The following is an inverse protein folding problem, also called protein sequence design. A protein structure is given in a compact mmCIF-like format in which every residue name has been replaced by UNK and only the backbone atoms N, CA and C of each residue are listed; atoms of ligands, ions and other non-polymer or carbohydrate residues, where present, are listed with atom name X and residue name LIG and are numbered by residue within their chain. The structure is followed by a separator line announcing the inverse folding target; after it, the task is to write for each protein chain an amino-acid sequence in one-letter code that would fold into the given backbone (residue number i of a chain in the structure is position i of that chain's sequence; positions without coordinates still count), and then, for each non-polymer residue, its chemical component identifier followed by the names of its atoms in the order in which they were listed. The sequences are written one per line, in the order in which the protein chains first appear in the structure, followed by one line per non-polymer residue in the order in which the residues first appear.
data_IF_184274280037
#
_entry.id   IF_184274280037
#
_cell.length_a   1.000
_cell.length_b   1.000
_cell.length_c   1.000
_cell.angle_alpha   90.00
_cell.angle_beta   90.00
_cell.angle_gamma   90.00
#
_symmetry.space_group_name_H-M   'P 1'
#
loop_
_entity.id
_entity.type
_entity.pdbx_description
1 polymer ?
#
# COMPACT_ATOMS: atom_id res chain seq x y z
N UNK A 1 -10.67 -8.95 -15.17
CA UNK A 1 -9.78 -7.95 -15.80
C UNK A 1 -9.38 -6.55 -15.64
N UNK A 2 -9.81 -5.95 -13.94
CA UNK A 2 -8.54 -5.03 -13.90
C UNK A 2 -7.84 -5.45 -12.08
N UNK A 3 -7.92 -6.11 -11.79
CA UNK A 3 -7.68 -6.93 -10.56
C UNK A 3 -8.06 -6.01 -9.31
N UNK A 4 -7.79 -6.55 -8.35
CA UNK A 4 -8.46 -6.08 -6.77
C UNK A 4 -8.79 -3.95 -6.36
N UNK A 5 -6.99 -4.06 -6.51
CA UNK A 5 -6.92 -2.65 -5.82
C UNK A 5 -7.58 -1.74 -6.88
N UNK A 6 -7.63 -2.20 -8.22
CA UNK A 6 -7.68 -1.42 -9.69
C UNK A 6 -9.65 -0.97 -9.31
N UNK A 7 -10.42 -2.66 -9.04
CA UNK A 7 -11.89 -2.63 -8.43
C UNK A 7 -12.32 -1.68 -7.60
N UNK A 8 -11.53 -1.54 -6.70
CA UNK A 8 -12.03 -0.96 -5.25
C UNK A 8 -11.71 0.59 -5.82
N UNK A 9 -10.64 1.25 -6.09
CA UNK A 9 -10.36 2.62 -7.03
C UNK A 9 -11.51 2.62 -7.39
N UNK A 10 -11.86 2.04 -8.55
CA UNK A 10 -13.03 2.15 -9.57
C UNK A 10 -14.75 2.25 -8.97
N UNK A 11 -14.81 1.44 -7.69
CA UNK A 11 -15.87 1.89 -7.21
C UNK A 11 -16.01 2.65 -6.26
N UNK A 12 -14.69 3.25 -5.81
CA UNK A 12 -14.47 5.09 -4.88
C UNK A 12 -14.89 5.79 -5.55
N UNK A 13 -14.59 5.81 -7.07
CA UNK A 13 -14.36 7.25 -8.45
C UNK A 13 -16.17 6.82 -8.67
N UNK A 14 -16.97 5.83 -8.64
CA UNK A 14 -18.07 5.92 -9.23
C UNK A 14 -19.17 6.51 -7.94
N UNK A 15 -18.82 6.55 -6.41
CA UNK A 15 -19.02 6.99 -5.49
C UNK A 15 -18.88 8.66 -4.75
N UNK A 16 -17.87 9.11 -5.77
CA UNK A 16 -17.21 10.50 -5.66
C UNK A 16 -16.86 10.95 -4.90
N UNK A 17 -15.81 9.92 -4.15
CA UNK A 17 -14.18 10.26 -4.01
C UNK A 17 -13.60 11.07 -4.47
N UNK A 18 -12.60 11.94 -4.20
CA UNK A 18 -11.27 12.47 -4.73
C UNK A 18 -10.49 11.07 -4.81
N UNK A 19 -10.23 10.08 -6.03
CA UNK A 19 -9.46 9.39 -6.42
C UNK A 19 -8.03 10.44 -7.38
N UNK A 20 -7.25 10.12 -7.20
CA UNK A 20 -6.25 10.45 -8.26
C UNK A 20 -6.40 9.96 -9.81
N UNK A 21 -6.61 10.41 -11.18
CA UNK A 21 -6.64 9.94 -12.21
C UNK A 21 -6.06 9.03 -12.55
N UNK A 22 -6.15 8.07 -13.82
CA UNK A 22 -4.84 7.05 -14.08
C UNK A 22 -6.04 5.72 -14.86
N UNK A 23 -5.27 5.15 -15.36
CA UNK A 23 -5.94 4.20 -15.68
C UNK A 23 -5.14 2.99 -15.63
N UNK A 24 -5.74 1.20 -16.10
CA UNK A 24 -5.43 0.55 -15.74
C UNK A 24 -5.06 -0.59 -17.30
N UNK A 25 -3.73 -0.91 -16.94
CA UNK A 25 -3.47 -2.35 -17.92
C UNK A 25 -4.21 -3.39 -17.45
N UNK A 26 -4.99 -4.16 -18.35
CA UNK A 26 -6.26 -5.46 -17.92
C UNK A 26 -4.94 -6.08 -17.77
N UNK A 27 -5.75 -7.53 -16.95
CA UNK A 27 -5.18 -8.83 -17.06
C UNK A 27 -5.05 -9.74 -18.06
N UNK A 28 -5.47 -9.09 -19.10
CA UNK A 28 -5.22 -9.57 -20.37
C UNK A 28 -4.01 -9.52 -20.78
N UNK A 29 -3.71 -8.28 -21.27
CA UNK A 29 -2.21 -7.87 -21.29
C UNK A 29 -1.49 -8.60 -20.88
N UNK A 30 -1.62 -8.83 -19.68
CA UNK A 30 -0.52 -9.61 -18.80
C UNK A 30 -0.20 -10.60 -20.00
N UNK A 31 -1.56 -11.36 -20.13
CA UNK A 31 -1.78 -13.39 -20.60
C UNK A 31 -0.82 -13.14 -21.56
N UNK A 32 -1.34 -12.05 -22.25
CA UNK A 32 -0.89 -11.56 -24.03
C UNK A 32 0.92 -11.73 -23.76
N UNK A 33 1.15 -10.68 -23.02
CA UNK A 33 2.36 -10.67 -22.88
C UNK A 33 3.56 -11.83 -23.17
N UNK A 34 2.88 -12.96 -22.07
CA UNK A 34 3.06 -13.86 -21.91
C UNK A 34 3.23 -14.98 -22.27
N UNK A 35 2.07 -15.25 -23.06
CA UNK A 35 2.33 -15.84 -24.41
C UNK A 35 3.13 -15.21 -25.91
N UNK A 36 2.99 -14.25 -25.77
CA UNK A 36 4.06 -13.49 -26.58
C UNK A 36 5.37 -14.04 -26.84
N UNK A 37 5.77 -13.93 -25.31
CA UNK A 37 7.23 -14.10 -24.37
C UNK A 37 7.79 -15.31 -24.84
N UNK A 38 6.62 -16.35 -25.31
CA UNK A 38 6.77 -17.70 -24.98
C UNK A 38 6.77 -18.27 -23.12
N UNK A 39 6.83 -17.62 -22.81
CA UNK A 39 6.61 -18.05 -21.39
C UNK A 39 4.60 -18.57 -20.89
N UNK A 40 4.25 -18.83 -21.95
CA UNK A 40 2.73 -19.09 -20.96
C UNK A 40 2.55 -20.23 -20.47
N UNK A 41 3.33 -21.00 -20.18
CA UNK A 41 3.53 -22.09 -19.15
C UNK A 41 3.51 -21.06 -17.43
N UNK A 42 4.00 -20.39 -17.45
CA UNK A 42 3.69 -19.16 -16.43
C UNK A 42 2.32 -19.06 -15.73
N UNK A 43 1.55 -19.15 -17.01
CA UNK A 43 0.05 -19.17 -16.81
C UNK A 43 -0.60 -20.53 -16.48
N UNK A 44 0.26 -21.59 -16.60
CA UNK A 44 -0.51 -22.88 -16.15
C UNK A 44 0.46 -23.63 -14.53
N UNK A 45 0.98 -22.68 -13.81
CA UNK A 45 1.56 -22.73 -12.79
C UNK A 45 3.11 -23.27 -12.77
N UNK A 46 3.90 -23.13 -14.32
CA UNK A 46 4.97 -23.94 -14.21
C UNK A 46 5.98 -22.59 -13.09
N UNK A 47 7.10 -23.47 -12.66
CA UNK A 47 8.41 -23.05 -11.51
C UNK A 47 8.58 -21.46 -12.66
N UNK A 48 9.41 -20.30 -11.85
CA UNK A 48 9.30 -19.41 -12.52
C UNK A 48 10.79 -18.88 -12.39
N UNK A 49 11.35 -19.76 -13.58
CA UNK A 49 13.28 -20.10 -13.87
C UNK A 49 13.52 -18.85 -14.39
N UNK A 50 14.91 -18.55 -13.84
CA UNK A 50 15.18 -17.27 -14.82
C UNK A 50 15.36 -17.33 -15.84
N UNK A 51 15.52 -18.07 -16.96
CA UNK A 51 15.43 -17.91 -18.25
C UNK A 51 13.84 -17.56 -18.89
N UNK A 52 12.88 -18.04 -17.88
CA UNK A 52 11.42 -17.81 -18.44
C UNK A 52 11.16 -16.40 -18.05
N UNK A 53 11.83 -15.61 -17.04
CA UNK A 53 11.57 -14.46 -16.61
C UNK A 53 12.47 -13.43 -17.34
N UNK A 54 13.76 -13.64 -17.66
CA UNK A 54 14.13 -13.20 -18.92
C UNK A 54 13.50 -12.83 -20.14
N UNK A 55 13.37 -13.99 -20.69
CA UNK A 55 12.19 -13.94 -21.66
C UNK A 55 11.64 -12.96 -21.50
N UNK A 56 10.51 -12.66 -20.52
CA UNK A 56 9.39 -11.94 -20.35
C UNK A 56 9.72 -10.50 -20.20
N UNK A 57 11.05 -10.56 -19.31
CA UNK A 57 11.59 -8.77 -19.30
C UNK A 57 11.79 -8.33 -20.45
N UNK A 58 12.45 -8.97 -21.38
CA UNK A 58 13.22 -8.14 -22.25
C UNK A 58 12.25 -8.24 -23.79
N UNK A 59 11.15 -9.40 -23.28
CA UNK A 59 9.66 -9.14 -24.69
C UNK A 59 9.61 -7.68 -24.62
N UNK A 60 9.34 -7.05 -25.64
CA UNK A 60 8.79 -5.80 -25.67
C UNK A 60 7.05 -5.97 -26.25
N UNK A 61 6.72 -4.89 -25.67
CA UNK A 61 4.89 -5.00 -25.41
C UNK A 61 4.80 -4.85 -26.96
N UNK A 62 3.79 -5.56 -27.15
CA UNK A 62 3.01 -5.34 -28.56
C UNK A 62 2.67 -4.01 -29.02
N UNK A 63 2.94 -3.99 -30.17
CA UNK A 63 2.97 -2.61 -30.63
C UNK A 63 1.11 -1.93 -30.79
N UNK A 64 -0.23 -2.64 -30.65
CA UNK A 64 -1.29 -2.02 -30.11
C UNK A 64 -1.09 -2.08 -28.72
N UNK A 65 -0.92 -2.53 -27.77
CA UNK A 65 -0.58 -2.46 -26.23
C UNK A 65 0.20 -1.27 -26.03
N UNK A 66 1.27 -0.71 -26.62
CA UNK A 66 2.31 -0.08 -26.57
C UNK A 66 1.57 1.52 -26.63
N UNK A 67 0.89 1.29 -28.12
CA UNK A 67 0.11 2.70 -28.82
C UNK A 67 -1.09 2.71 -27.78
N UNK A 68 -1.46 2.00 -27.14
CA UNK A 68 -2.63 2.00 -26.28
C UNK A 68 -2.39 2.76 -24.83
N UNK A 69 -1.26 2.44 -24.33
CA UNK A 69 -0.57 2.88 -23.22
C UNK A 69 -0.35 4.35 -23.48
N UNK A 70 0.56 4.88 -24.04
CA UNK A 70 0.94 5.66 -24.68
C UNK A 70 0.36 6.74 -24.94
N UNK A 71 -1.27 6.42 -25.48
CA UNK A 71 -2.07 7.31 -25.75
C UNK A 71 -2.88 7.69 -24.42
N UNK A 72 -3.03 6.71 -23.59
CA UNK A 72 -3.99 7.11 -22.72
C UNK A 72 -3.01 7.76 -21.45
N UNK A 73 -1.74 7.40 -21.05
CA UNK A 73 -0.45 8.57 -20.56
C UNK A 73 -0.61 9.82 -21.48
N UNK A 74 -0.57 10.28 -22.45
CA UNK A 74 -0.61 11.58 -22.89
C UNK A 74 -1.86 12.20 -22.60
N UNK A 75 -3.49 11.26 -22.73
CA UNK A 75 -4.56 12.27 -22.34
C UNK A 75 -4.51 11.95 -20.44
N UNK A 76 -3.99 11.43 -20.30
CA UNK A 76 -3.69 11.28 -18.43
C UNK A 76 -2.45 13.04 -18.15
N UNK A 77 -1.74 13.10 -18.32
CA UNK A 77 -0.78 13.96 -18.35
C UNK A 77 -0.84 15.13 -19.27
N UNK A 78 -2.56 15.56 -20.04
CA UNK A 78 -2.92 16.89 -21.01
C UNK A 78 -1.12 17.34 -21.54
N UNK A 79 -0.46 16.32 -21.77
CA UNK A 79 0.91 16.80 -22.94
C UNK A 79 2.06 17.29 -22.00
N UNK A 80 1.83 17.60 -20.51
CA UNK A 80 2.87 17.85 -19.96
C UNK A 80 3.46 16.77 -19.94
N UNK A 81 5.25 17.47 -20.35
CA UNK A 81 6.36 16.82 -20.14
C UNK A 81 6.89 16.60 -18.85
N UNK A 82 6.80 16.85 -17.88
CA UNK A 82 6.95 16.45 -16.40
C UNK A 82 6.11 16.21 -15.37
N UNK A 83 5.40 15.70 -16.47
CA UNK A 83 4.17 14.81 -15.75
C UNK A 83 4.54 13.36 -15.11
N UNK A 84 4.51 12.78 -13.92
CA UNK A 84 5.24 12.09 -13.16
C UNK A 84 3.45 10.40 -12.79
N UNK A 85 4.04 9.40 -12.92
CA UNK A 85 2.90 8.57 -12.45
C UNK A 85 3.37 7.37 -11.47
N UNK A 86 2.42 7.30 -10.55
CA UNK A 86 2.87 5.83 -10.05
C UNK A 86 2.08 4.50 -10.75
N UNK A 87 3.02 3.55 -10.97
CA UNK A 87 2.82 2.00 -11.52
C UNK A 87 2.75 1.41 -10.23
N UNK A 88 1.68 0.69 -10.08
CA UNK A 88 1.35 0.30 -9.22
C UNK A 88 0.53 -1.57 -9.69
N UNK A 89 0.94 -2.67 -9.48
CA UNK A 89 0.35 -3.83 -9.24
C UNK A 89 -0.97 -4.14 -8.55
N UNK A 90 -2.02 -4.56 -9.52
CA UNK A 90 -3.62 -5.16 -8.72
C UNK A 90 -3.85 -6.65 -9.30
N UNK A 91 -3.38 -7.48 -8.17
CA UNK A 91 -3.25 -8.57 -8.79
C UNK A 91 -4.81 -8.97 -8.87
N UNK A 92 -5.50 -9.98 -9.48
CA UNK A 92 -6.82 -10.38 -9.50
C UNK A 92 -7.47 -11.21 -8.47
N UNK A 93 -6.38 -11.88 -7.72
CA UNK A 93 -6.50 -12.93 -6.05
C UNK A 93 -6.37 -11.36 -4.86
N UNK A 94 -6.48 -10.66 -5.12
CA UNK A 94 -6.14 -9.07 -3.87
C UNK A 94 -7.46 -8.95 -3.55
N UNK A 95 -8.65 -9.66 -3.37
CA UNK A 95 -9.60 -8.90 -3.30
C UNK A 95 -10.80 -10.01 -2.21
N UNK A 96 -9.76 -11.45 -2.19
CA UNK A 96 -10.07 -12.30 -1.09
C UNK A 96 -10.06 -11.22 0.26
N UNK A 97 -11.10 -11.41 0.90
CA UNK A 97 -11.47 -11.28 2.34
C UNK A 97 -10.61 -11.83 3.61
N UNK A 98 -9.53 -12.20 3.31
CA UNK A 98 -8.58 -13.14 4.17
C UNK A 98 -7.13 -12.98 3.62
N UNK A 99 -6.66 -12.01 2.30
CA UNK A 99 -5.46 -12.28 1.53
C UNK A 99 -5.17 -10.81 1.05
N UNK A 100 -4.66 -10.22 1.76
CA UNK A 100 -4.48 -8.85 1.36
C UNK A 100 -2.70 -8.72 1.09
N UNK A 101 -2.48 -8.86 -0.49
CA UNK A 101 -1.07 -8.93 -0.11
C UNK A 101 -0.44 -7.57 -0.40
N UNK A 102 -0.46 -7.18 1.03
CA UNK A 102 0.36 -5.61 1.21
C UNK A 102 1.68 -6.30 1.34
N UNK A 103 2.46 -4.97 0.68
CA UNK A 103 4.51 -5.40 0.67
C UNK A 103 4.81 -6.36 -0.49
N UNK A 104 3.75 -7.18 -1.36
CA UNK A 104 4.33 -8.47 -1.87
C UNK A 104 4.39 -7.96 -3.00
N UNK A 105 3.65 -7.24 -3.97
CA UNK A 105 3.48 -7.29 -5.52
C UNK A 105 4.51 -5.39 -5.56
N UNK A 106 4.88 -5.61 -6.69
CA UNK A 106 5.38 -3.88 -7.07
C UNK A 106 4.89 -3.09 -7.22
N UNK A 107 4.95 -1.45 -6.46
CA UNK A 107 4.84 -0.47 -6.70
C UNK A 107 6.32 0.31 -7.12
N UNK A 108 5.79 0.98 -8.25
CA UNK A 108 7.12 2.16 -8.59
C UNK A 108 6.12 3.58 -8.69
N UNK A 109 6.66 4.49 -8.02
CA UNK A 109 6.57 5.63 -7.72
C UNK A 109 7.12 6.92 -8.42
N UNK A 110 6.66 8.01 -8.90
CA UNK A 110 7.83 8.98 -10.02
C UNK A 110 8.40 8.37 -11.28
N UNK A 111 7.47 7.54 -12.10
CA UNK A 111 7.74 6.75 -13.09
C UNK A 111 7.11 7.91 -14.07
N UNK A 112 8.40 8.36 -15.50
CA UNK A 112 8.21 9.02 -16.45
C UNK A 112 7.46 7.97 -18.03
N UNK A 113 7.39 8.60 -18.72
CA UNK A 113 6.96 8.21 -20.23
C UNK A 113 7.57 7.01 -20.86
N UNK A 114 8.80 7.37 -20.75
CA UNK A 114 10.48 6.39 -21.31
C UNK A 114 10.36 5.29 -20.30
N UNK A 115 10.06 5.56 -18.68
CA UNK A 115 10.13 4.44 -18.16
C UNK A 115 8.86 3.27 -18.03
N UNK A 116 7.63 3.86 -18.70
CA UNK A 116 6.66 3.72 -18.36
C UNK A 116 5.88 1.72 -18.65
N UNK A 117 6.85 1.67 -19.75
CA UNK A 117 6.75 -0.02 -20.47
C UNK A 117 7.41 -0.59 -19.62
N UNK A 118 8.42 -0.65 -19.24
CA UNK A 118 9.53 -1.29 -18.22
C UNK A 118 8.74 -1.39 -17.03
N UNK A 119 8.51 -0.29 -16.20
CA UNK A 119 7.53 -0.39 -15.35
C UNK A 119 6.45 -1.53 -15.20
N UNK A 120 5.51 -1.53 -15.74
CA UNK A 120 4.28 -1.99 -16.37
C UNK A 120 5.06 -4.14 -16.26
N UNK A 121 6.09 -4.17 -17.03
CA UNK A 121 6.39 -4.97 -17.02
C UNK A 121 7.37 -5.84 -15.88
N UNK A 122 7.90 -4.65 -15.12
CA UNK A 122 8.37 -5.20 -13.87
C UNK A 122 7.27 -5.48 -12.30
N UNK A 123 5.96 -4.70 -13.32
CA UNK A 123 4.76 -5.14 -11.65
C UNK A 123 4.54 -6.48 -11.94
N UNK A 124 4.64 -7.08 -13.70
CA UNK A 124 4.17 -8.18 -13.79
C UNK A 124 4.84 -9.52 -13.33
N UNK A 125 6.23 -9.02 -13.67
CA UNK A 125 7.18 -10.16 -13.32
C UNK A 125 7.60 -10.56 -11.32
N UNK A 126 7.18 -9.03 -10.62
CA UNK A 126 6.46 -9.28 -9.04
C UNK A 126 5.54 -10.50 -8.94
N UNK A 127 4.69 -10.45 -9.46
CA UNK A 127 3.94 -11.89 -9.25
C UNK A 127 4.52 -12.98 -9.14
N UNK A 128 5.84 -13.46 -9.92
CA UNK A 128 6.57 -14.63 -9.81
C UNK A 128 7.68 -14.49 -9.11
N UNK A 129 7.86 -13.61 -7.94
CA UNK A 129 8.80 -13.39 -6.66
C UNK A 129 8.84 -14.30 -5.70
N UNK A 130 9.53 -14.66 -5.20
CA UNK A 130 9.61 -16.66 -3.77
C UNK A 130 8.92 -15.59 -3.22
N UNK A 131 8.58 -14.34 -2.93
CA UNK A 131 7.19 -13.91 -1.83
C UNK A 131 6.23 -13.89 -2.08
N UNK A 132 5.81 -13.08 -3.33
CA UNK A 132 4.14 -13.25 -3.70
C UNK A 132 4.05 -14.91 -3.77
N UNK A 133 5.08 -15.47 -4.34
CA UNK A 133 5.09 -16.86 -4.47
C UNK A 133 4.41 -17.72 -2.98
N UNK A 134 5.13 -17.27 -2.05
CA UNK A 134 5.06 -18.20 -1.26
C UNK A 134 4.18 -17.49 -0.18
N UNK A 135 3.60 -16.16 -0.23
CA UNK A 135 2.05 -15.95 0.27
C UNK A 135 1.30 -16.33 -0.37
N UNK A 136 0.88 -16.45 -1.86
CA UNK A 136 -0.39 -17.55 -2.07
C UNK A 136 -0.39 -18.48 -1.83
N UNK A 137 0.82 -19.07 -1.85
CA UNK A 137 0.21 -20.96 -1.11
C UNK A 137 -0.13 -21.05 0.14
N UNK A 138 0.54 -19.79 0.82
CA UNK A 138 0.10 -19.86 2.21
C UNK A 138 -1.26 -19.18 2.55
N UNK A 139 -1.83 -18.83 1.49
CA UNK A 139 -3.49 -18.42 1.30
C UNK A 139 -4.06 -19.65 0.51
N UNK A 140 -3.54 -20.33 0.34
CA UNK A 140 -4.22 -21.54 -0.63
C UNK A 140 -4.52 -21.28 -1.94
N UNK A 141 -4.19 -20.24 -2.38
CA UNK A 141 -3.90 -19.85 -4.09
C UNK A 141 -3.46 -20.73 -4.96
N UNK A 142 -3.68 -21.73 -5.41
CA UNK A 142 -2.78 -22.47 -6.47
C UNK A 142 -3.25 -22.02 -7.88
N UNK A 143 -3.91 -21.32 -7.67
CA UNK A 143 -4.18 -20.73 -9.17
C UNK A 143 -2.80 -20.20 -10.19
N UNK A 144 -2.70 -19.99 -11.36
CA UNK A 144 -1.71 -19.29 -11.93
C UNK A 144 -2.02 -17.82 -11.66
N UNK A 145 -1.25 -16.68 -11.28
CA UNK A 145 -1.17 -15.59 -11.08
C UNK A 145 -2.07 -14.45 -12.38
N UNK A 146 -2.81 -14.02 -11.85
CA UNK A 146 -3.02 -12.70 -12.95
C UNK A 146 -2.82 -11.62 -12.37
N UNK A 147 -2.38 -10.46 -13.40
CA UNK A 147 -1.90 -9.14 -12.53
C UNK A 147 -2.69 -8.17 -13.67
N UNK A 148 -3.47 -7.12 -12.84
CA UNK A 148 -3.41 -5.65 -13.58
C UNK A 148 -2.92 -4.98 -13.24
N UNK A 149 -2.38 -4.12 -13.90
CA UNK A 149 -1.50 -2.94 -13.58
C UNK A 149 -2.13 -1.54 -13.56
N UNK A 150 -2.15 -0.70 -12.34
CA UNK A 150 -2.55 0.85 -12.56
C UNK A 150 -1.83 1.29 -12.92
N UNK A 151 -2.04 2.77 -13.23
CA UNK A 151 -1.40 3.80 -14.08
C UNK A 151 -1.70 5.10 -13.38
N UNK A 152 -1.59 5.56 -12.66
CA UNK A 152 -2.19 6.70 -11.81
C UNK A 152 -1.62 8.09 -11.55
N UNK A 153 -1.75 8.97 -11.47
CA UNK A 153 -1.18 10.67 -11.64
C UNK A 153 -0.21 10.45 -10.17
N UNK A 154 0.47 10.54 -10.00
CA UNK A 154 1.62 10.57 -8.81
C UNK A 154 1.44 12.20 -7.90
N UNK A 155 0.51 12.49 -7.51
CA UNK A 155 0.38 13.75 -6.17
C UNK A 155 1.23 14.14 -6.00
N UNK A 156 1.73 15.50 -5.42
CA UNK A 156 2.64 16.21 -5.17
C UNK A 156 2.27 16.45 -3.23
N UNK A 157 1.81 15.46 -3.51
CA UNK A 157 1.66 15.72 -1.69
C UNK A 157 2.42 16.22 -0.71
N UNK A 158 1.81 17.11 0.02
CA UNK A 158 2.10 18.00 1.02
C UNK A 158 2.40 17.22 2.51
N UNK A 159 1.51 16.61 2.65
CA UNK A 159 1.20 15.26 3.50
C UNK A 159 0.19 14.24 3.19
N UNK A 160 0.66 13.17 3.73
CA UNK A 160 0.03 11.71 4.01
C UNK A 160 -0.08 11.00 4.57
N UNK A 161 -1.33 10.18 4.74
CA UNK A 161 -1.14 9.37 5.58
C UNK A 161 -1.84 8.20 5.55
N UNK A 162 -2.39 7.56 6.66
CA UNK A 162 -3.14 6.37 6.90
C UNK A 162 -3.97 6.47 8.07
N UNK A 163 -5.27 6.17 7.76
CA UNK A 163 -6.70 5.85 8.53
C UNK A 163 -6.90 4.78 9.02
N UNK A 164 -6.90 4.36 9.62
CA UNK A 164 -8.04 2.84 10.58
C UNK A 164 -9.34 3.57 11.04
N UNK A 165 -10.60 3.34 10.39
CA UNK A 165 -11.67 3.60 10.87
C UNK A 165 -12.39 3.10 12.15
N UNK A 166 -11.48 2.24 12.81
CA UNK A 166 -11.17 1.34 14.23
C UNK A 166 -9.85 0.92 14.27
N UNK A 167 -9.47 1.42 15.68
CA UNK A 167 -8.07 1.05 16.01
C UNK A 167 -7.84 -0.49 16.17
N UNK A 168 -6.94 -0.96 15.36
CA UNK A 168 -6.76 -2.37 15.42
C UNK A 168 -6.04 -2.95 16.09
N UNK A 169 -5.28 -2.22 17.31
CA UNK A 169 -4.58 -2.47 18.13
C UNK A 169 -5.62 -2.77 19.89
N UNK A 170 -7.31 -2.22 19.86
CA UNK A 170 -7.63 -2.61 20.82
C UNK A 170 -7.53 -1.58 22.03
N UNK A 171 -6.62 -0.56 21.73
CA UNK A 171 -6.04 0.42 22.84
C UNK A 171 -7.27 1.12 22.98
N UNK A 172 -8.39 1.37 21.89
CA UNK A 172 -8.52 3.09 22.17
C UNK A 172 -10.28 2.15 21.60
N UNK A 173 -11.00 2.22 22.21
CA UNK A 173 -12.34 1.86 22.60
C UNK A 173 -12.97 2.56 21.25
N UNK A 174 -13.08 1.57 20.00
CA UNK A 174 -14.03 2.08 19.10
C UNK A 174 -13.66 3.31 18.32
N UNK A 175 -12.21 3.91 18.63
CA UNK A 175 -12.07 5.34 17.93
C UNK A 175 -11.22 5.03 16.45
N UNK A 176 -11.31 6.27 15.91
CA UNK A 176 -10.04 6.22 14.77
C UNK A 176 -9.12 6.49 15.22
N UNK A 177 -7.91 5.81 14.39
CA UNK A 177 -6.55 5.98 14.12
C UNK A 177 -6.00 6.94 13.33
N UNK A 178 -5.29 8.14 13.21
CA UNK A 178 -5.02 8.32 11.89
C UNK A 178 -3.32 9.18 12.16
N UNK A 179 -2.55 7.90 10.74
CA UNK A 179 -1.63 8.39 11.05
C UNK A 179 -0.72 9.21 10.02
N UNK A 180 0.15 10.01 9.87
CA UNK A 180 0.54 11.22 8.85
C UNK A 180 2.21 11.62 9.15
N UNK A 181 2.37 11.91 7.74
CA UNK A 181 3.82 11.89 7.37
C UNK A 181 4.06 13.01 6.65
N UNK A 182 4.72 13.99 6.58
CA UNK A 182 5.28 15.08 5.80
C UNK A 182 5.67 14.41 4.48
N UNK A 183 4.88 14.81 3.27
CA UNK A 183 5.17 14.75 1.74
C UNK A 183 4.27 13.13 1.04
N UNK A 184 4.67 12.40 0.37
CA UNK A 184 4.43 11.11 0.25
C UNK A 184 4.27 10.26 1.17
N UNK A 185 3.17 9.20 1.39
CA UNK A 185 3.56 8.08 2.39
C UNK A 185 4.01 6.47 2.38
N UNK A 186 4.63 6.69 0.98
CA UNK A 186 5.02 5.22 0.49
C UNK A 186 6.43 5.30 1.92
N UNK A 187 6.94 6.36 2.54
CA UNK A 187 7.81 5.90 4.15
C UNK A 187 7.45 5.45 5.30
N UNK A 188 5.59 5.57 5.51
CA UNK A 188 5.00 5.05 6.51
C UNK A 188 5.00 3.81 6.22
N UNK A 189 4.74 3.01 5.34
CA UNK A 189 4.86 1.76 5.03
C UNK A 189 5.97 1.23 4.90
N UNK A 190 6.92 1.77 5.20
CA UNK A 190 8.76 1.15 5.47
C UNK A 190 8.74 1.06 6.65
N UNK A 191 7.77 1.75 7.28
CA UNK A 191 8.30 2.12 8.76
C UNK A 191 9.59 2.47 9.00
N UNK A 192 10.06 3.51 7.98
CA UNK A 192 11.39 4.43 8.34
C UNK A 192 10.77 5.58 9.17
N UNK A 193 10.24 6.01 9.10
CA UNK A 193 9.57 7.76 9.51
C UNK A 193 8.48 7.29 10.67
N UNK A 194 8.85 8.22 11.99
CA UNK A 194 8.21 8.17 13.07
C UNK A 194 6.94 8.66 12.77
N UNK A 195 5.18 9.11 12.52
CA UNK A 195 4.09 9.84 12.03
C UNK A 195 3.90 10.44 13.13
N UNK A 196 2.47 11.52 12.88
CA UNK A 196 2.21 11.93 14.26
C UNK A 196 0.95 10.78 14.09
N UNK A 197 0.72 10.66 14.89
CA UNK A 197 -0.55 9.56 15.32
C UNK A 197 -1.47 10.47 16.32
N UNK A 198 -2.97 10.47 16.01
CA UNK A 198 -3.88 10.96 16.23
C UNK A 198 -5.43 9.93 16.47
N UNK A 199 -5.85 10.22 17.65
CA UNK A 199 -6.54 8.80 17.89
C UNK A 199 -8.25 10.27 18.12
N UNK A 200 -9.33 9.70 17.31
CA UNK A 200 -10.17 10.67 16.64
C UNK A 200 -11.38 10.08 16.90
N UNK A 201 -12.18 10.70 17.88
CA UNK A 201 -13.73 10.26 18.21
C UNK A 201 -14.20 9.70 17.12
N UNK A 202 -15.26 8.75 16.81
CA UNK A 202 -16.12 8.81 15.61
C UNK A 202 -17.31 9.40 15.40
N UNK A 203 -18.08 9.74 16.89
CA UNK A 203 -18.98 10.36 17.03
C UNK A 203 -19.13 11.88 16.89
N UNK A 204 -18.16 12.45 16.94
CA UNK A 204 -17.27 14.73 17.42
C UNK A 204 -17.16 14.16 16.21
N UNK A 205 -15.72 13.64 15.49
CA UNK A 205 -14.77 13.47 14.61
C UNK A 205 -13.63 14.77 15.05
N UNK A 206 -13.22 14.41 16.83
CA UNK A 206 -12.48 15.33 17.68
C UNK A 206 -11.73 14.43 17.58
N UNK A 207 -10.26 15.57 18.04
CA UNK A 207 -9.11 14.93 18.81
C UNK A 207 -9.23 14.42 20.04
N UNK A 208 -9.16 13.51 20.50
CA UNK A 208 -8.90 12.64 22.18
C UNK A 208 -7.33 13.02 22.70
N UNK A 209 -6.43 12.13 21.60
CA UNK A 209 -5.00 12.54 21.65
C UNK A 209 -4.57 12.27 20.52
N UNK A 210 -3.14 13.09 20.62
CA UNK A 210 -2.15 13.67 19.56
C UNK A 210 -0.74 12.79 19.88
N UNK A 211 0.36 12.43 19.09
CA UNK A 211 1.49 11.99 19.29
C UNK A 211 2.43 12.59 18.03
N UNK A 212 3.17 13.41 18.69
CA UNK A 212 4.30 14.19 17.37
C UNK A 212 4.93 13.46 17.26
N UNK A 213 5.42 12.86 15.91
CA UNK A 213 6.44 11.87 15.42
C UNK A 213 7.57 12.53 15.44
N UNK A 214 8.83 12.34 15.06
CA UNK A 214 10.33 12.88 14.64
C UNK A 214 10.11 13.28 13.17
N UNK A 215 9.36 12.73 12.36
CA UNK A 215 9.31 12.53 10.96
C UNK A 215 10.37 13.57 10.11
N UNK A 216 11.71 12.50 10.40
CA UNK A 216 13.15 13.15 10.06
C UNK A 216 13.57 12.64 8.79
N UNK A 217 12.62 12.39 7.79
CA UNK A 217 12.89 12.24 6.56
C UNK A 217 11.29 11.94 5.61
N UNK A 218 11.30 12.31 4.17
CA UNK A 218 10.28 12.18 3.35
C UNK A 218 10.72 11.47 2.32
N UNK A 219 9.52 11.10 1.53
CA UNK A 219 9.79 10.80 0.05
C UNK A 219 9.63 11.39 -0.66
N UNK A 220 10.70 11.86 -1.82
CA UNK A 220 11.15 13.20 -2.59
C UNK A 220 10.63 12.75 -3.83
N UNK A 221 10.60 13.51 -5.26
CA UNK A 221 10.71 13.16 -6.27
C UNK A 221 11.72 12.70 -6.93
N UNK A 222 13.25 13.32 -5.92
CA UNK A 222 14.44 13.02 -6.40
C UNK A 222 14.41 11.13 -6.92
N UNK A 223 14.33 11.00 -7.93
CA UNK A 223 15.14 9.79 -8.69
C UNK A 223 16.09 9.35 -8.23
N UNK A 224 16.29 8.34 -7.80
CA UNK A 224 17.21 7.33 -7.28
C UNK A 224 18.68 8.15 -7.93
N UNK A 225 19.29 8.84 -6.63
CA UNK A 225 20.92 8.68 -6.94
C UNK A 225 21.39 7.83 -6.87
N UNK A 226 22.93 7.44 -7.27
CA UNK A 226 23.35 5.66 -7.34
C UNK A 226 23.50 5.37 -6.03
N UNK A 227 22.79 6.05 -4.97
CA UNK A 227 22.67 5.49 -3.76
C UNK A 227 21.27 4.55 -3.17
N UNK A 228 20.33 5.02 -4.05
CA UNK A 228 19.05 4.02 -3.93
C UNK A 228 18.21 4.73 -2.56
N UNK A 229 18.43 5.71 -2.36
CA UNK A 229 17.42 6.33 -1.63
C UNK A 229 16.65 7.39 -1.55
N UNK A 230 15.44 7.57 -2.21
CA UNK A 230 14.26 8.52 -2.21
C UNK A 230 14.28 9.03 -0.98
N UNK A 231 14.86 8.88 0.10
CA UNK A 231 14.20 9.78 1.49
C UNK A 231 15.43 11.10 1.27
N UNK A 232 14.44 12.35 1.44
CA UNK A 232 15.09 13.77 1.71
C UNK A 232 14.90 14.09 3.26
N UNK A 233 15.68 14.49 3.81
CA UNK A 233 15.44 15.33 5.40
C UNK A 233 14.41 16.25 5.03
N UNK A 234 13.49 16.31 6.10
CA UNK A 234 12.47 17.21 6.28
C UNK A 234 13.05 18.13 7.19
N UNK A 235 13.17 19.84 6.56
CA UNK A 235 13.61 20.35 7.22
C UNK A 235 13.70 20.62 8.90
N UNK A 236 14.50 20.78 9.88
CA UNK A 236 14.06 20.15 11.21
C UNK A 236 13.58 21.45 11.87
N UNK A 237 12.71 22.59 11.84
CA UNK A 237 11.66 23.41 12.00
C UNK A 237 10.06 22.45 11.77
N UNK A 238 10.49 21.72 10.48
CA UNK A 238 9.20 21.13 10.67
C UNK A 238 9.43 19.58 11.09
N UNK A 239 10.19 19.40 11.41
CA UNK A 239 10.19 17.71 12.36
C UNK A 239 9.24 17.57 13.23
N UNK A 240 8.85 18.77 14.52
CA UNK A 240 8.16 18.49 15.48
C UNK A 240 7.52 19.18 15.18
N UNK A 241 6.34 19.75 14.27
CA UNK A 241 4.99 20.45 14.03
C UNK A 241 4.21 19.46 13.93
N UNK A 242 3.26 19.45 14.11
CA UNK A 242 1.91 18.67 13.52
C UNK A 242 2.02 18.65 12.29
N UNK A 243 2.13 17.83 11.34
CA UNK A 243 1.39 17.93 9.78
C UNK A 243 0.21 17.87 9.45
N UNK A 244 -1.43 17.98 10.75
CA UNK A 244 -1.98 18.08 10.69
C UNK A 244 -2.96 18.87 11.78
N UNK A 245 -3.42 20.27 11.09
CA UNK A 245 -4.86 21.18 11.71
C UNK A 245 -5.64 19.83 12.42
N UNK A 246 -6.40 20.60 13.49
CA UNK A 246 -7.23 20.10 14.19
C UNK A 246 -8.87 19.89 12.45
N UNK A 247 -8.53 21.13 11.78
CA UNK A 247 -9.62 20.87 10.64
C UNK A 247 -9.42 19.66 9.70
N UNK A 248 -8.27 19.73 9.52
CA UNK A 248 -7.51 18.90 8.39
C UNK A 248 -7.90 17.35 9.41
N UNK A 249 -7.47 17.28 10.58
CA UNK A 249 -8.05 15.87 11.20
C UNK A 249 -9.05 15.64 10.58
N UNK A 250 -10.03 16.57 11.09
CA UNK A 250 -11.68 16.27 10.86
C UNK A 250 -12.31 15.82 9.14
N UNK A 251 -11.43 16.55 8.37
CA UNK A 251 -11.43 16.43 7.34
C UNK A 251 -11.56 14.60 7.03
N UNK A 252 -10.27 14.53 7.27
CA UNK A 252 -9.95 12.99 7.06
C UNK A 252 -10.61 12.40 7.78
N UNK A 253 -10.94 12.35 8.88
CA UNK A 253 -11.49 11.44 9.69
C UNK A 253 -13.50 11.48 8.99
N UNK A 254 -14.01 12.20 8.68
CA UNK A 254 -15.28 12.58 7.44
C UNK A 254 -15.02 11.46 6.47
N UNK A 255 -13.97 11.81 5.88
CA UNK A 255 -13.77 11.34 4.31
C UNK A 255 -13.59 9.69 4.85
N UNK A 256 -12.40 9.07 5.97
CA UNK A 256 -12.34 7.64 6.08
C UNK A 256 -13.82 7.37 6.57
N UNK A 257 -14.58 7.85 7.56
CA UNK A 257 -16.52 7.61 7.44
C UNK A 257 -16.90 7.12 6.66
N UNK A 258 -17.34 7.80 5.66
CA UNK A 258 -17.56 7.75 4.16
C UNK A 258 -17.03 6.49 3.87
N UNK A 259 -15.55 6.24 3.97
CA UNK A 259 -15.34 5.12 3.48
C UNK A 259 -15.86 4.01 3.69
N UNK A 260 -15.72 3.78 5.37
CA UNK A 260 -16.13 2.75 5.95
C UNK A 260 -17.89 2.49 5.40
N UNK A 261 -18.44 3.65 5.44
CA UNK A 261 -20.27 3.47 4.71
C UNK A 261 -20.11 3.08 3.77
N UNK A 262 -19.19 3.29 2.71
CA UNK A 262 -19.65 2.94 1.32
C UNK A 262 -18.98 1.42 1.16
N UNK A 263 -18.33 0.93 2.04
CA UNK A 263 -17.90 -0.70 2.35
C UNK A 263 -18.54 -1.18 3.37
N UNK A 264 -19.21 -1.25 4.08
CA UNK A 264 -20.25 -1.70 4.77
C UNK A 264 -19.10 -2.47 6.54
N UNK A 265 -18.13 -2.08 6.55
CA UNK A 265 -17.00 -2.92 7.09
C UNK A 265 -15.98 -1.70 7.54
N UNK A 266 -14.87 -2.07 8.59
CA UNK A 266 -14.03 -1.32 9.12
C UNK A 266 -12.87 -0.99 8.10
N UNK A 267 -12.46 -0.14 7.74
CA UNK A 267 -11.79 0.29 6.70
C UNK A 267 -10.18 1.09 7.05
N UNK A 268 -8.89 0.53 6.42
CA UNK A 268 -7.64 1.17 6.54
C UNK A 268 -7.70 1.76 5.09
N UNK A 269 -7.75 3.02 5.48
CA UNK A 269 -7.68 3.92 4.20
C UNK A 269 -6.15 4.97 3.82
N UNK A 270 -5.76 4.91 2.72
CA UNK A 270 -4.81 5.79 2.76
C UNK A 270 -5.08 6.93 1.82
N UNK A 271 -4.38 7.97 2.37
CA UNK A 271 -4.53 9.49 1.48
C UNK A 271 -3.42 10.38 1.43
N UNK A 272 -3.76 11.59 0.92
CA UNK A 272 -3.04 12.74 0.57
C UNK A 272 -3.73 14.07 0.73
N UNK A 273 -2.98 15.15 0.75
CA UNK A 273 -3.25 16.30 0.91
C UNK A 273 -2.60 16.58 -0.29
N UNK A 274 -2.67 17.54 -0.90
CA UNK A 274 -2.38 18.58 -1.84
C UNK A 274 -3.12 19.80 -2.01
N UNK A 275 -2.15 21.07 -0.89
CA UNK A 275 -2.68 22.10 -0.43
C UNK A 275 -4.11 21.59 0.15
N UNK A 276 -5.29 22.41 0.08
CA UNK A 276 -6.56 21.87 0.60
C UNK A 276 -7.04 21.08 0.09
N UNK A 277 -6.88 20.19 -0.84
CA UNK A 277 -7.60 19.46 -1.43
C UNK A 277 -7.41 17.67 -0.90
N UNK A 278 -8.04 16.66 -0.39
CA UNK A 278 -7.76 15.82 0.02
C UNK A 278 -7.86 14.70 -0.85
N UNK A 279 -7.21 13.62 -1.43
CA UNK A 279 -7.13 12.41 -1.80
C UNK A 279 -7.48 11.45 -1.49
N UNK A 280 -8.38 10.17 -1.69
CA UNK A 280 -8.22 8.95 -1.37
C UNK A 280 -7.57 8.55 -2.50
N UNK A 281 -6.15 7.40 -1.96
CA UNK A 281 -5.10 6.69 -2.25
C UNK A 281 -5.49 5.20 -2.77
N UNK A 282 -5.87 4.57 -1.31
CA UNK A 282 -6.69 3.38 -1.38
C UNK A 282 -7.86 3.12 -0.56
N UNK A 283 -8.57 2.09 -0.27
CA UNK A 283 -9.12 1.70 0.96
C UNK A 283 -9.01 0.21 0.85
N UNK A 284 -8.98 -0.31 2.17
CA UNK A 284 -8.91 -1.50 2.04
C UNK A 284 -9.54 -2.25 3.57
N UNK A 285 -10.22 -3.69 3.69
CA UNK A 285 -11.08 -3.82 5.06
C UNK A 285 -9.68 -3.92 6.44
N UNK A 286 -10.11 -3.53 7.43
CA UNK A 286 -9.48 -3.84 8.18
C UNK A 286 -9.84 -5.40 8.74
N UNK A 287 -8.86 -6.90 8.63
CA UNK A 287 -9.01 -8.03 8.52
C UNK A 287 -8.67 -8.50 9.93
N UNK A 288 -8.25 -7.80 10.84
CA UNK A 288 -8.07 -8.16 12.27
C UNK A 288 -8.28 -7.15 13.25
N UNK A 289 -9.50 -6.64 14.03
CA UNK A 289 -9.87 -6.29 15.03
C UNK A 289 -9.14 -7.05 16.29
N UNK A 290 -8.24 -6.81 16.83
CA UNK A 290 -7.36 -7.44 18.01
C UNK A 290 -8.92 -7.88 19.19
N UNK A 291 -9.80 -8.79 18.89
CA UNK A 291 -10.34 -9.30 19.99
C UNK A 291 -9.69 -9.18 21.08
N UNK A 292 -9.62 -8.12 22.38
CA UNK A 292 -8.71 -8.65 23.31
C UNK A 292 -8.88 -9.59 24.00
N UNK A 293 -7.85 -10.18 23.90
CA UNK A 293 -7.81 -11.68 24.44
C UNK A 293 -8.24 -11.41 26.43
N UNK A 294 -9.45 -12.34 26.30
CA UNK A 294 -9.95 -12.38 27.48
C UNK A 294 -9.29 -12.90 28.21
N UNK A 295 -9.14 -12.46 29.51
CA UNK A 295 -8.16 -12.55 30.52
C UNK A 295 -7.28 -13.86 30.82
N UNK A 296 -5.91 -14.35 30.23
CA UNK A 296 -5.61 -15.21 30.40
C UNK A 296 -4.03 -14.77 31.17
N UNK A 297 -4.74 -15.92 32.49
CA UNK A 297 -3.42 -16.16 33.39
C UNK A 297 -2.18 -16.53 33.02
N UNK A 298 -1.34 -15.62 32.41
CA UNK A 298 0.24 -16.36 32.40
C UNK A 298 1.17 -14.63 32.24
N UNK A 299 2.43 -15.40 32.16
CA UNK A 299 3.52 -14.15 31.24
C UNK A 299 3.95 -14.65 29.82
N UNK A 300 3.88 -13.00 29.85
CA UNK A 300 4.04 -12.88 28.21
C UNK A 300 5.28 -12.78 27.85
N UNK A 301 6.30 -13.98 26.84
CA UNK A 301 7.76 -13.89 26.67
C UNK A 301 7.34 -13.54 25.51
N UNK A 302 7.72 -11.93 25.39
CA UNK A 302 7.92 -11.44 23.54
C UNK A 302 9.08 -11.45 22.54
N UNK A 303 9.22 -11.84 21.62
CA UNK A 303 10.44 -12.54 21.06
C UNK A 303 11.67 -10.76 21.01
N UNK A 304 12.56 -10.81 21.53
CA UNK A 304 13.58 -9.96 21.53
C UNK A 304 14.05 -9.17 20.11
N UNK A 305 14.22 -9.60 19.21
CA UNK A 305 15.24 -9.07 18.57
C UNK A 305 14.70 -7.71 17.51
N UNK A 306 13.45 -7.18 17.58
CA UNK A 306 12.85 -5.96 17.07
C UNK A 306 12.92 -5.12 18.25
N UNK A 307 12.28 -5.30 19.60
CA UNK A 307 12.77 -4.87 20.99
C UNK A 307 13.59 -3.73 21.33
N UNK A 308 14.59 -4.09 21.21
CA UNK A 308 16.11 -4.24 21.27
C UNK A 308 16.72 -3.08 20.58
N UNK A 309 16.36 -2.97 19.19
CA UNK A 309 16.90 -1.67 18.22
C UNK A 309 15.77 -0.60 17.63
N UNK A 310 14.35 -0.53 18.37
CA UNK A 310 13.55 0.64 18.37
C UNK A 310 13.77 1.22 19.60
N UNK A 311 14.54 2.58 19.51
CA UNK A 311 14.31 3.28 20.92
C UNK A 311 12.73 4.24 20.90
N UNK A 312 12.01 3.83 20.23
CA UNK A 312 10.71 4.93 19.64
C UNK A 312 9.59 3.20 19.85
N UNK A 313 8.50 4.01 20.43
CA UNK A 313 7.37 3.07 20.64
C UNK A 313 6.74 2.58 19.02
N UNK A 314 6.44 1.12 19.35
CA UNK A 314 5.48 0.71 17.94
C UNK A 314 4.33 1.57 17.78
N UNK A 315 3.59 2.49 16.57
CA UNK A 315 2.81 2.61 16.35
C UNK A 315 1.80 1.60 16.03
N UNK A 316 0.06 1.67 15.48
CA UNK A 316 -0.56 0.97 15.07
C UNK A 316 -0.40 0.72 13.81
N UNK A 317 0.30 1.68 13.15
CA UNK A 317 0.87 1.53 11.59
C UNK A 317 1.65 0.20 11.59
N UNK A 318 2.57 0.74 12.39
CA UNK A 318 3.82 0.18 12.81
C UNK A 318 3.38 -1.78 13.24
N UNK A 319 2.53 -1.77 14.23
CA UNK A 319 2.17 -3.04 15.10
C UNK A 319 1.16 -3.65 13.63
N UNK A 320 0.08 -3.42 12.97
CA UNK A 320 -0.60 -4.43 11.90
C UNK A 320 0.74 -4.40 10.94
N UNK A 321 1.78 -3.67 10.45
CA UNK A 321 2.46 -3.89 9.64
C UNK A 321 3.57 -5.10 10.23
N UNK A 322 3.85 -5.15 11.13
CA UNK A 322 4.90 -6.53 11.70
C UNK A 322 3.85 -7.27 11.90
N UNK A 323 2.38 -7.48 12.67
CA UNK A 323 1.33 -8.53 12.38
C UNK A 323 1.60 -9.34 10.43
N UNK A 324 1.47 -8.39 9.77
CA UNK A 324 0.87 -8.79 7.90
C UNK A 324 2.36 -9.72 8.01
N UNK A 325 4.31 -8.69 8.27
CA UNK A 325 4.84 -9.23 8.13
C UNK A 325 5.58 -10.54 8.76
N UNK A 326 4.99 -10.86 9.74
CA UNK A 326 5.95 -11.66 10.67
C UNK A 326 5.04 -13.22 11.29
N UNK A 327 3.82 -13.14 10.32
CA UNK A 327 2.87 -14.25 11.04
C UNK A 327 3.53 -15.54 10.21
N UNK A 328 4.84 -15.85 10.04
CA UNK A 328 5.23 -16.77 9.53
C UNK A 328 6.12 -17.30 10.71
N UNK A 329 6.78 -16.15 11.65
CA UNK A 329 7.82 -16.28 12.48
C UNK A 329 7.24 -16.49 13.63
N UNK A 330 6.16 -15.99 14.23
CA UNK A 330 5.46 -15.68 15.37
C UNK A 330 3.64 -17.05 15.58
N UNK A 331 4.58 -18.00 15.10
CA UNK A 331 4.13 -19.59 16.21
C UNK A 331 3.64 -19.23 17.56
N UNK A 332 2.54 -19.11 17.92
CA UNK A 332 2.53 -19.46 19.24
C UNK A 332 2.33 -20.98 19.87
N UNK A 333 3.05 -20.82 20.67
CA UNK A 333 3.13 -22.88 21.13
C UNK A 333 2.66 -22.37 22.44
N UNK A 334 1.69 -23.34 22.50
CA UNK A 334 1.24 -23.72 24.31
C UNK A 334 2.75 -24.96 24.65
N UNK A 335 3.55 -24.50 25.37
CA UNK A 335 4.91 -25.38 26.22
C UNK A 335 3.51 -25.91 27.32
N UNK A 336 3.40 -27.02 26.71
CA UNK A 336 2.67 -27.89 28.25
C UNK A 336 3.72 -28.54 28.55
N UNK A 337 3.84 -28.65 30.37
CA UNK A 337 4.73 -28.93 31.34
C UNK A 337 5.42 -30.18 30.59
N UNK A 338 6.36 -30.86 30.86
CA UNK A 338 7.19 -31.88 30.53
C UNK A 338 7.77 -32.15 31.97
N UNK A 339 6.86 -32.91 32.57
CA UNK A 339 6.71 -33.10 33.87
C UNK A 339 8.44 -33.11 34.84
#
# INVERSE_FOLDING_TARGET
MAGGKAVRLGELLAQGFDVPAGFVVTTDAFVSHLMEAGASGLLDGDYPTPELLSRVSNHQLNAELARSIRSSFTQLSGGDSQFICAVRSSAADEDGTWASFAGQHATYYYTREDDLETRIVNCWLSAFTLEARTYRRQMGLFSAPRMAVIVQYMLPADVSGVTFTRDPTGQHDGCMVIESCWGLGAALVDGRVSPDAYVVSRDELTVRSRRIGSKRSKVTEALLDRSGSRLEAVPRHLQRQPTLEPNDVARVAELSMRCEEAFGTAQDVEWAMVGERLYLLQSRPVTRVATAPGPVEGRWIAFKPVLENSDEPFTPLSIDLFRRLLTPLVSFHRWAHIP
#
